data_IF_250146679843
#
_entry.id   IF_250146679843
#
_cell.length_a   1.000
_cell.length_b   1.000
_cell.length_c   1.000
_cell.angle_alpha   90.00
_cell.angle_beta   90.00
_cell.angle_gamma   90.00
#
_symmetry.space_group_name_H-M   'P 1'
#
loop_
_entity.id
_entity.type
_entity.pdbx_description
1 polymer ?
#
# COMPACT_ATOMS: atom_id res chain seq x y z
N UNK A 1 -12.97 6.24 13.19
CA UNK A 1 -14.27 6.45 12.26
C UNK A 1 -13.44 6.14 11.23
N UNK A 2 -14.19 5.12 9.97
CA UNK A 2 -13.21 4.28 9.18
C UNK A 2 -12.92 5.46 8.30
N UNK A 3 -12.07 5.12 7.06
CA UNK A 3 -11.51 6.03 6.35
C UNK A 3 -12.30 6.27 4.74
N UNK A 4 -13.10 7.15 4.94
CA UNK A 4 -14.03 7.18 3.51
C UNK A 4 -13.38 7.75 2.30
N UNK A 5 -13.53 8.02 0.98
CA UNK A 5 -13.54 8.01 -0.47
C UNK A 5 -12.38 10.18 -0.37
N UNK A 6 -13.72 10.73 0.69
CA UNK A 6 -13.25 12.13 0.79
C UNK A 6 -11.75 12.56 1.80
N UNK A 7 -11.85 11.52 2.27
CA UNK A 7 -10.45 11.20 3.12
C UNK A 7 -8.88 11.15 2.42
N UNK A 8 -9.56 10.18 1.46
CA UNK A 8 -8.57 9.47 -0.04
C UNK A 8 -8.24 10.93 -0.88
N UNK A 9 -9.14 11.62 -1.63
CA UNK A 9 -9.16 12.30 -2.01
C UNK A 9 -8.47 13.39 -1.36
N UNK A 10 -8.50 13.62 0.03
CA UNK A 10 -7.74 14.91 0.44
C UNK A 10 -5.95 14.77 0.51
N UNK A 11 -5.59 13.17 0.20
CA UNK A 11 -4.37 13.29 0.11
C UNK A 11 -3.40 12.96 -1.00
N UNK A 12 -4.33 13.39 -2.40
CA UNK A 12 -3.97 13.12 -3.63
C UNK A 12 -3.96 14.05 -4.03
N UNK A 13 -3.41 14.89 -5.58
CA UNK A 13 -4.28 15.98 -5.79
C UNK A 13 -5.39 15.75 -6.28
N UNK A 14 -6.40 16.77 -6.44
CA UNK A 14 -7.50 16.74 -7.29
C UNK A 14 -7.57 16.34 -8.72
N UNK A 15 -6.48 16.54 -9.67
CA UNK A 15 -6.26 16.48 -10.85
C UNK A 15 -5.67 15.01 -11.28
N UNK A 16 -5.28 14.42 -9.78
CA UNK A 16 -4.60 13.20 -10.34
C UNK A 16 -5.83 12.26 -9.73
N UNK A 17 -6.53 12.54 -8.91
CA UNK A 17 -7.77 11.94 -9.02
C UNK A 17 -8.83 11.67 -9.58
N UNK A 18 -9.08 13.38 -10.71
CA UNK A 18 -10.01 13.23 -11.78
C UNK A 18 -9.11 12.52 -12.58
N UNK A 19 -8.15 12.26 -13.43
CA UNK A 19 -7.43 11.17 -13.64
C UNK A 19 -6.90 9.89 -13.71
N UNK A 20 -7.22 9.63 -12.88
CA UNK A 20 -7.41 8.14 -12.65
C UNK A 20 -8.59 7.69 -12.34
N UNK A 21 -9.70 8.58 -11.62
CA UNK A 21 -11.19 7.96 -11.08
C UNK A 21 -12.12 7.75 -12.74
N UNK A 22 -11.59 9.70 -13.37
CA UNK A 22 -12.33 9.79 -14.81
C UNK A 22 -13.95 10.22 -14.19
N UNK A 23 -14.16 10.22 -13.22
CA UNK A 23 -15.55 10.62 -12.52
C UNK A 23 -15.96 9.27 -11.84
N UNK A 24 -15.30 7.90 -11.72
CA UNK A 24 -16.03 6.90 -11.33
C UNK A 24 -15.09 6.48 -9.94
N UNK A 25 -15.98 6.74 -9.24
CA UNK A 25 -15.52 6.54 -7.91
C UNK A 25 -15.52 5.04 -7.26
N UNK A 26 -15.76 4.27 -8.14
CA UNK A 26 -15.41 2.89 -8.05
C UNK A 26 -14.03 2.07 -7.69
N UNK A 27 -13.42 2.70 -8.81
CA UNK A 27 -12.02 2.66 -8.21
C UNK A 27 -11.00 3.02 -7.05
N UNK A 28 -11.68 4.18 -6.39
CA UNK A 28 -11.09 4.58 -5.21
C UNK A 28 -11.88 3.88 -3.80
N UNK A 29 -13.08 3.32 -4.47
CA UNK A 29 -13.40 2.28 -3.17
C UNK A 29 -12.96 0.95 -3.38
N UNK A 30 -12.97 0.42 -4.29
CA UNK A 30 -12.12 -0.77 -5.10
C UNK A 30 -11.03 -0.89 -3.91
N UNK A 31 -9.55 0.03 -4.32
CA UNK A 31 -8.83 0.38 -3.92
C UNK A 31 -8.74 0.41 -2.15
N UNK A 32 -9.70 1.41 -1.47
CA UNK A 32 -9.89 1.53 -0.87
C UNK A 32 -10.04 0.14 0.47
N UNK A 33 -10.84 -0.97 -0.26
CA UNK A 33 -11.37 -2.44 0.15
C UNK A 33 -10.20 -3.08 0.35
N UNK A 34 -9.34 -3.04 -1.15
CA UNK A 34 -8.29 -3.68 -0.91
C UNK A 34 -6.82 -3.24 -0.45
N UNK A 35 -6.80 -2.05 0.41
CA UNK A 35 -5.95 -1.83 0.97
C UNK A 35 -6.27 -1.66 2.86
N UNK A 36 -7.88 -2.05 2.94
CA UNK A 36 -7.91 -2.61 4.22
C UNK A 36 -7.70 -4.20 4.27
N UNK A 37 -7.81 -4.73 3.41
CA UNK A 37 -7.72 -6.17 3.07
C UNK A 37 -6.30 -6.47 3.55
N UNK A 38 -5.30 -6.21 3.14
CA UNK A 38 -4.09 -5.69 3.16
C UNK A 38 -3.27 -5.40 4.09
N UNK A 39 -3.76 -4.13 4.62
CA UNK A 39 -3.61 -3.54 6.25
C UNK A 39 -3.77 -4.57 7.24
N UNK A 40 -5.38 -5.74 7.28
CA UNK A 40 -5.86 -6.07 7.99
C UNK A 40 -4.90 -7.85 7.57
N UNK A 41 -4.94 -8.37 6.47
CA UNK A 41 -4.07 -9.43 6.72
C UNK A 41 -2.73 -9.19 7.31
N UNK A 42 -1.64 -7.80 7.19
CA UNK A 42 -0.38 -7.61 7.77
C UNK A 42 -0.54 -7.19 9.19
N UNK A 43 -1.68 -6.74 9.76
CA UNK A 43 -1.99 -6.81 11.10
C UNK A 43 -2.00 -8.25 11.81
N UNK A 44 -3.02 -9.35 11.25
CA UNK A 44 -3.08 -10.15 12.10
C UNK A 44 -1.72 -10.75 11.62
N UNK A 45 -0.71 -10.95 10.01
CA UNK A 45 0.30 -11.24 10.61
C UNK A 45 0.99 -10.72 11.87
N UNK A 46 1.35 -10.19 12.06
CA UNK A 46 1.81 -9.11 13.00
C UNK A 46 1.45 -8.66 14.84
N UNK A 47 0.44 -10.04 14.77
CA UNK A 47 0.04 -9.86 15.72
C UNK A 47 -0.69 -8.74 16.23
N UNK A 48 -0.76 -7.55 15.64
CA UNK A 48 -1.74 -6.76 16.14
C UNK A 48 -3.32 -6.72 15.71
N UNK A 49 -3.71 -5.81 16.73
CA UNK A 49 -5.41 -6.03 16.12
C UNK A 49 -5.36 -4.50 15.34
N UNK A 50 -6.38 -5.39 14.04
CA UNK A 50 -6.35 -4.19 13.19
C UNK A 50 -7.33 -2.80 13.53
N UNK A 51 -6.90 -2.21 14.00
CA UNK A 51 -8.06 -0.35 13.90
C UNK A 51 -7.85 0.22 13.22
N UNK A 52 -8.78 1.38 12.61
CA UNK A 52 -8.45 2.42 12.07
C UNK A 52 -8.27 3.12 12.40
N UNK A 53 -8.91 3.31 13.92
CA UNK A 53 -8.07 4.85 14.81
C UNK A 53 -6.65 4.68 15.38
N UNK A 54 -6.36 3.40 15.15
CA UNK A 54 -4.16 3.70 14.69
C UNK A 54 -3.77 4.83 14.13
N UNK A 55 -3.07 5.63 14.22
CA UNK A 55 -2.65 6.74 13.04
C UNK A 55 -2.09 5.96 12.48
N UNK A 56 -1.01 4.52 12.68
CA UNK A 56 0.09 4.07 11.53
C UNK A 56 -0.76 2.77 10.89
N UNK A 57 -2.05 2.28 11.39
CA UNK A 57 -2.45 1.50 10.52
C UNK A 57 -3.45 2.41 9.81
N UNK A 58 -4.42 3.70 10.04
CA UNK A 58 -4.51 4.69 9.43
C UNK A 58 -4.43 4.98 7.80
N UNK A 59 -2.72 5.41 8.16
CA UNK A 59 -1.84 5.61 7.18
C UNK A 59 -1.50 5.03 6.35
N UNK A 60 -1.59 3.66 6.91
CA UNK A 60 -0.87 2.45 5.87
C UNK A 60 -1.70 2.23 4.72
N UNK A 61 -3.20 2.12 5.57
CA UNK A 61 -4.28 1.92 4.47
C UNK A 61 -4.38 2.83 3.36
N UNK A 62 -4.41 4.14 3.72
CA UNK A 62 -4.09 5.80 2.97
C UNK A 62 -3.33 5.14 1.82
N UNK A 63 -1.71 4.99 2.44
CA UNK A 63 -1.02 4.94 1.34
C UNK A 63 -1.05 3.77 0.64
N UNK A 64 -1.62 2.69 1.12
CA UNK A 64 -1.88 1.09 0.35
C UNK A 64 -2.82 1.57 -0.93
N UNK A 65 -4.43 2.40 -0.41
CA UNK A 65 -4.98 2.60 -1.40
C UNK A 65 -4.51 3.82 -2.49
N UNK A 66 -3.74 4.35 -2.06
CA UNK A 66 -3.24 5.30 -3.29
C UNK A 66 -2.24 4.43 -4.18
N UNK A 67 -1.28 3.69 -3.41
CA UNK A 67 -0.56 2.44 -4.22
C UNK A 67 -1.60 2.12 -5.40
N UNK A 68 -2.93 1.92 -5.18
CA UNK A 68 -3.30 0.88 -5.61
C UNK A 68 -4.10 1.68 -6.67
N UNK A 69 -4.73 3.02 -6.86
CA UNK A 69 -5.23 4.13 -7.91
C UNK A 69 -4.01 4.66 -8.79
N UNK A 70 -3.05 4.29 -8.54
CA UNK A 70 -1.78 4.70 -9.19
C UNK A 70 -1.09 3.77 -10.40
N UNK A 71 -1.35 2.23 -9.59
CA UNK A 71 -1.41 1.29 -10.55
C UNK A 71 -2.70 1.07 -11.61
N UNK A 72 -3.80 1.12 -10.75
CA UNK A 72 -4.86 0.99 -12.14
C UNK A 72 -4.44 2.81 -13.04
N UNK A 73 -4.08 3.61 -12.71
CA UNK A 73 -3.49 4.69 -13.58
C UNK A 73 -2.45 3.97 -14.26
N UNK A 74 -1.78 3.10 -13.86
CA UNK A 74 -0.87 2.87 -14.93
C UNK A 74 0.72 3.43 -14.72
N UNK A 75 1.05 4.56 -13.71
CA UNK A 75 1.81 5.30 -12.97
C UNK A 75 2.98 4.22 -11.89
N UNK A 76 3.12 3.44 -12.45
CA UNK A 76 3.92 2.32 -11.23
C UNK A 76 5.18 3.10 -10.77
N UNK A 77 5.99 4.10 -11.36
CA UNK A 77 6.85 4.60 -10.25
C UNK A 77 6.60 5.09 -9.01
N UNK A 78 5.16 6.24 -9.24
CA UNK A 78 4.53 6.26 -7.84
C UNK A 78 3.87 5.95 -6.82
N UNK A 79 2.97 4.49 -8.17
CA UNK A 79 2.66 2.65 -6.97
C UNK A 79 3.76 2.50 -5.97
N UNK A 80 4.56 2.49 -6.75
CA UNK A 80 5.74 1.91 -6.17
C UNK A 80 6.42 2.49 -5.22
N UNK A 81 6.73 3.69 -5.29
CA UNK A 81 7.11 4.54 -3.66
C UNK A 81 5.75 4.07 -2.66
N UNK A 82 4.77 4.55 -3.16
CA UNK A 82 3.77 4.45 -2.04
C UNK A 82 3.55 3.08 -1.24
N UNK A 83 4.16 1.94 -2.32
CA UNK A 83 4.04 0.95 -1.49
C UNK A 83 5.26 0.84 -0.45
N UNK A 84 5.96 1.45 -1.12
CA UNK A 84 7.50 1.54 -0.24
C UNK A 84 7.30 2.28 1.35
N UNK A 85 6.57 3.13 1.22
CA UNK A 85 6.34 3.81 2.33
C UNK A 85 4.94 3.49 2.61
N UNK A 86 3.81 2.61 2.52
CA UNK A 86 3.26 1.90 3.38
C UNK A 86 4.16 0.76 4.03
N UNK A 87 4.99 0.12 3.60
CA UNK A 87 5.78 -0.80 4.12
C UNK A 87 6.54 -0.19 4.82
N UNK A 88 7.27 1.18 5.12
CA UNK A 88 7.63 1.52 6.35
C UNK A 88 7.13 1.76 7.35
N UNK A 89 5.86 2.36 7.26
CA UNK A 89 4.99 2.06 8.03
C UNK A 89 4.30 1.38 9.33
N UNK A 90 4.38 0.07 8.52
CA UNK A 90 3.91 -1.39 9.08
C UNK A 90 5.69 -2.04 9.43
N UNK A 91 6.33 -2.06 8.60
CA UNK A 91 7.82 -2.24 9.40
C UNK A 91 8.02 -2.32 10.50
N UNK A 92 7.15 -1.22 11.82
CA UNK A 92 8.07 -0.98 13.01
C UNK A 92 6.76 -1.56 13.81
N UNK A 93 5.85 -1.93 13.52
CA UNK A 93 4.41 -2.94 13.77
C UNK A 93 4.84 -4.18 13.85
N UNK A 94 5.70 -4.52 12.54
CA UNK A 94 6.15 -5.89 12.74
C UNK A 94 6.57 -6.49 14.00
N UNK A 95 6.44 -7.25 14.56
CA UNK A 95 7.11 -8.43 15.82
C UNK A 95 8.59 -8.03 15.50
N UNK A 96 9.44 -7.84 16.22
CA UNK A 96 10.64 -7.60 15.67
C UNK A 96 11.19 -9.21 15.78
N UNK A 97 11.02 -9.45 14.26
CA UNK A 97 12.15 -10.44 13.94
C UNK A 97 13.85 -10.33 14.62
N UNK A 98 13.87 -10.48 15.59
CA UNK A 98 15.29 -10.95 16.43
C UNK A 98 15.76 -11.81 14.56
N UNK A 99 17.07 -10.93 14.55
CA UNK A 99 17.40 -11.95 12.95
C UNK A 99 16.81 -11.53 12.17
N UNK A 100 17.25 -10.66 11.09
CA UNK A 100 17.95 -9.99 9.83
C UNK A 100 16.92 -10.70 8.49
N UNK A 101 15.89 -10.33 8.68
CA UNK A 101 14.60 -11.01 7.37
C UNK A 101 13.97 -9.46 7.24
N UNK A 102 14.88 -8.61 6.26
CA UNK A 102 14.37 -7.99 4.93
C UNK A 102 12.56 -8.44 4.56
N UNK A 103 11.56 -8.49 5.15
CA UNK A 103 10.06 -8.98 4.76
C UNK A 103 9.97 -8.50 3.58
N UNK A 104 10.23 -7.27 3.20
CA UNK A 104 9.28 -6.36 2.65
C UNK A 104 10.33 -5.20 1.77
N UNK A 105 11.61 -5.54 1.18
CA UNK A 105 12.60 -4.13 0.30
C UNK A 105 12.86 -5.34 -0.12
N UNK A 106 12.80 -4.42 -1.79
CA UNK A 106 13.68 -4.79 -3.05
C UNK A 106 13.29 -5.77 -3.62
N UNK A 107 12.53 -5.53 -4.56
CA UNK A 107 12.33 -5.92 -5.84
C UNK A 107 13.87 -5.43 -6.60
N UNK A 108 15.23 -5.98 -6.98
CA UNK A 108 16.07 -5.52 -7.12
C UNK A 108 15.87 -5.53 -8.94
N UNK A 109 15.96 -4.48 -9.79
CA UNK A 109 15.76 -4.77 -11.06
C UNK A 109 17.51 -4.84 -11.62
N UNK A 110 17.76 -6.25 -11.38
CA UNK A 110 19.33 -6.50 -11.72
C UNK A 110 19.22 -8.00 -10.80
N UNK A 111 18.77 -9.31 -11.17
CA UNK A 111 19.24 -10.32 -11.15
C UNK A 111 18.96 -11.35 -12.56
N UNK A 112 19.24 -11.47 -13.41
CA UNK A 112 18.81 -12.25 -14.54
C UNK A 112 20.33 -13.36 -14.46
N UNK A 113 19.58 -14.13 -13.16
CA UNK A 113 20.40 -15.31 -13.27
C UNK A 113 19.31 -16.89 -13.97
N UNK A 114 19.12 -16.68 -15.24
CA UNK A 114 18.83 -17.66 -16.07
C UNK A 114 20.06 -18.28 -16.40
N UNK A 115 19.68 -19.79 -15.12
CA UNK A 115 20.72 -20.81 -15.24
C UNK A 115 19.69 -21.75 -16.50
N UNK A 116 20.50 -21.06 -17.72
CA UNK A 116 20.08 -21.97 -19.27
C UNK A 116 21.23 -23.49 -18.65
N UNK A 117 20.41 -24.50 -18.98
CA UNK A 117 20.96 -26.07 -18.98
C UNK A 117 21.60 -25.94 -20.32
N UNK A 118 23.13 -26.18 -20.26
CA UNK A 118 23.25 -27.44 -21.38
C UNK A 118 24.49 -27.90 -20.77
#
# INVERSE_FOLDING_TARGET
>A
MLIDIYELQDCIQAEDYDAICRGDDAVAEESLESARAYVGLAAEKFGVEYDEEDPALRLAVKKWALAQMYIFAAEWETAERYKSECNEVLTPLAPSAETGGKIFSHTTPGSISWKGYY
#
